data_IF_614992610274
#
_entry.id   IF_614992610274
#
_cell.length_a   1.000
_cell.length_b   1.000
_cell.length_c   1.000
_cell.angle_alpha   90.00
_cell.angle_beta   90.00
_cell.angle_gamma   90.00
#
_symmetry.space_group_name_H-M   'P 1'
#
loop_
_entity.id
_entity.type
_entity.pdbx_description
1 polymer ?
#
# COMPACT_ATOMS: atom_id res chain seq x y z
N UNK A 1 2.08 -17.07 12.94
CA UNK A 1 2.93 -17.19 12.14
C UNK A 1 3.67 -16.37 11.05
N UNK A 2 2.39 -16.50 10.55
CA UNK A 2 2.63 -14.74 9.39
C UNK A 2 2.66 -13.84 10.41
N UNK A 3 2.07 -13.18 11.01
CA UNK A 3 1.86 -11.96 11.96
C UNK A 3 3.83 -12.01 12.41
N UNK A 4 4.53 -12.62 12.49
CA UNK A 4 6.07 -12.37 12.62
C UNK A 4 6.62 -11.92 11.42
N UNK A 5 6.42 -11.69 10.36
CA UNK A 5 7.21 -11.57 9.36
C UNK A 5 6.50 -10.61 8.85
N UNK A 6 6.04 -9.67 9.25
CA UNK A 6 5.09 -8.46 8.78
C UNK A 6 3.67 -8.76 7.84
N UNK A 7 3.52 -10.22 7.93
CA UNK A 7 2.00 -10.24 7.09
C UNK A 7 0.94 -10.39 8.29
N UNK A 8 0.80 -9.20 9.16
CA UNK A 8 -0.29 -9.40 10.31
C UNK A 8 -1.22 -8.81 9.65
N UNK A 9 -2.09 -9.79 10.24
CA UNK A 9 -4.21 -9.53 9.69
C UNK A 9 -3.91 -9.45 8.13
N UNK A 10 -3.16 -10.43 7.41
CA UNK A 10 -3.50 -10.85 6.36
C UNK A 10 -2.49 -9.75 5.36
N UNK A 11 -1.88 -8.66 5.74
CA UNK A 11 -1.63 -8.07 4.90
C UNK A 11 0.25 -7.64 4.91
N UNK A 12 0.72 -7.31 3.70
CA UNK A 12 2.21 -7.20 3.94
C UNK A 12 2.72 -6.28 3.62
N UNK A 13 2.77 -5.56 4.99
CA UNK A 13 3.56 -3.91 5.24
C UNK A 13 4.36 -3.30 3.98
N UNK A 14 4.36 -2.31 3.82
CA UNK A 14 6.00 -1.53 2.94
C UNK A 14 5.92 -2.54 1.85
N UNK A 15 5.50 -2.66 1.29
CA UNK A 15 5.55 -3.76 -0.07
C UNK A 15 6.62 -3.09 -1.45
N UNK A 16 7.93 -3.33 -1.10
CA UNK A 16 8.66 -2.77 -2.27
C UNK A 16 9.54 -3.62 -3.38
N UNK A 17 8.68 -5.05 -3.53
CA UNK A 17 8.91 -6.09 -4.05
C UNK A 17 8.32 -5.87 -5.67
N UNK A 18 8.67 -6.92 -6.41
CA UNK A 18 8.35 -7.13 -7.42
C UNK A 18 7.19 -7.84 -8.19
N UNK A 19 6.95 -7.84 -9.03
CA UNK A 19 5.76 -8.75 -9.95
C UNK A 19 5.45 -9.97 -9.44
N UNK A 20 6.74 -10.59 -9.28
CA UNK A 20 6.20 -12.05 -9.01
C UNK A 20 5.94 -12.41 -7.42
N UNK A 21 6.82 -11.34 -6.74
CA UNK A 21 6.83 -11.58 -5.10
C UNK A 21 4.96 -11.29 -4.82
N UNK A 22 4.64 -9.92 -5.60
CA UNK A 22 3.16 -9.44 -5.07
C UNK A 22 2.22 -10.71 -6.04
N UNK A 23 2.49 -11.32 -6.90
CA UNK A 23 1.61 -12.58 -7.27
C UNK A 23 1.96 -13.40 -6.40
N UNK A 24 2.88 -14.13 -5.78
CA UNK A 24 2.64 -15.15 -4.45
C UNK A 24 2.09 -14.55 -3.16
N UNK A 25 1.84 -13.20 -3.26
CA UNK A 25 1.40 -12.65 -1.52
C UNK A 25 0.09 -12.76 -2.24
N UNK A 26 -0.58 -12.22 -3.43
CA UNK A 26 -2.10 -12.24 -3.45
C UNK A 26 -2.45 -13.39 -3.55
N UNK A 27 -1.56 -14.73 -4.06
CA UNK A 27 -2.33 -15.87 -4.17
C UNK A 27 -2.49 -16.52 -2.76
N UNK A 28 -1.69 -16.12 -1.67
CA UNK A 28 -1.98 -16.46 -0.43
C UNK A 28 -2.89 -15.22 0.02
N UNK A 29 -3.39 -14.66 -0.68
CA UNK A 29 -5.15 -13.98 0.63
C UNK A 29 -4.75 -13.09 1.37
N UNK A 30 -3.31 -12.30 0.53
CA UNK A 30 -2.99 -11.19 1.62
C UNK A 30 -3.49 -9.76 1.06
N UNK A 31 -3.43 -8.70 1.96
CA UNK A 31 -3.27 -7.58 1.24
C UNK A 31 -2.06 -7.09 0.91
N UNK A 32 -1.76 -5.72 0.03
CA UNK A 32 -0.48 -5.40 0.47
C UNK A 32 -0.28 -3.97 0.64
N UNK A 33 0.40 -3.42 1.17
CA UNK A 33 0.51 -2.07 1.85
C UNK A 33 1.47 -1.47 1.20
N UNK A 34 1.21 -0.35 0.30
CA UNK A 34 1.96 0.60 -0.19
C UNK A 34 2.27 2.15 0.50
N UNK A 35 3.33 2.29 0.63
CA UNK A 35 3.90 3.31 1.25
C UNK A 35 4.19 4.52 0.20
N UNK A 36 4.85 5.27 0.81
CA UNK A 36 5.74 6.26 0.15
C UNK A 36 6.74 6.04 -0.83
N UNK A 37 7.12 5.06 -0.44
CA UNK A 37 8.51 4.22 -1.56
C UNK A 37 7.77 4.56 -3.16
N UNK A 38 6.32 4.08 -3.58
CA UNK A 38 6.08 4.39 -4.51
C UNK A 38 6.45 5.65 -4.84
N UNK A 39 6.74 6.89 -4.50
CA UNK A 39 6.80 8.41 -4.70
C UNK A 39 8.51 8.52 -5.10
N UNK A 40 9.10 7.54 -5.33
CA UNK A 40 10.43 7.65 -5.15
C UNK A 40 10.82 7.17 -6.67
N UNK A 41 10.75 7.50 -7.78
CA UNK A 41 11.17 7.49 -9.45
C UNK A 41 12.33 6.68 -9.07
N UNK A 42 13.39 6.97 -8.52
CA UNK A 42 14.59 6.55 -8.77
C UNK A 42 14.77 4.83 -8.14
N UNK A 43 13.59 4.64 -7.08
CA UNK A 43 13.66 3.40 -6.98
C UNK A 43 12.68 2.33 -7.08
N UNK A 44 11.61 2.87 -7.49
CA UNK A 44 10.32 2.37 -7.53
C UNK A 44 9.87 1.30 -8.47
N UNK A 45 10.92 1.51 -9.27
CA UNK A 45 10.85 0.87 -10.95
C UNK A 45 9.74 -0.88 -10.60
N UNK A 46 10.24 -1.58 -10.23
CA UNK A 46 10.00 -3.02 -9.68
C UNK A 46 8.68 -2.97 -9.24
N UNK A 47 8.14 -1.95 -8.24
CA UNK A 47 7.07 -1.90 -7.48
C UNK A 47 6.62 -1.32 -8.49
N UNK A 48 6.07 -0.39 -9.23
CA UNK A 48 5.13 -0.27 -10.12
C UNK A 48 4.98 -1.09 -11.39
N UNK A 49 5.94 -2.13 -11.55
CA UNK A 49 5.11 -2.96 -12.40
C UNK A 49 4.74 -3.91 -11.33
N UNK A 50 4.89 -4.25 -10.97
CA UNK A 50 4.14 -4.93 -9.56
C UNK A 50 2.48 -4.30 -9.37
N UNK A 51 2.53 -2.80 -9.57
CA UNK A 51 0.89 -2.40 -8.80
C UNK A 51 0.36 -2.80 -10.41
N UNK A 52 0.83 -3.10 -11.52
CA UNK A 52 -0.06 -3.49 -12.40
C UNK A 52 -0.72 -4.55 -12.43
N UNK A 53 -0.37 -5.36 -11.61
CA UNK A 53 -0.27 -7.10 -11.73
C UNK A 53 -1.23 -7.19 -10.39
N UNK A 54 -1.28 -5.94 -9.55
CA UNK A 54 -2.23 -6.13 -8.11
C UNK A 54 -3.77 -6.02 -8.34
N UNK A 55 -4.36 -6.79 -8.03
CA UNK A 55 -5.99 -6.36 -8.05
C UNK A 55 -5.96 -5.23 -7.19
N UNK A 56 -6.90 -4.32 -7.54
CA UNK A 56 -7.00 -2.84 -6.79
C UNK A 56 -7.92 -3.01 -5.44
N UNK A 57 -8.82 -4.59 -5.50
CA UNK A 57 -9.19 -4.53 -4.24
C UNK A 57 -7.84 -5.52 -2.81
N UNK A 58 -6.62 -5.54 -3.47
CA UNK A 58 -5.63 -6.17 -2.28
C UNK A 58 -4.96 -4.88 -1.74
N UNK A 59 -4.65 -4.00 -2.36
CA UNK A 59 -4.01 -3.05 -1.81
C UNK A 59 -4.91 -2.16 -0.79
N UNK A 60 -3.48 -1.43 0.29
CA UNK A 60 -4.13 -0.42 1.02
C UNK A 60 -2.23 0.44 1.01
N UNK A 61 -2.83 1.77 1.76
CA UNK A 61 -1.69 2.37 1.93
C UNK A 61 -1.71 3.00 3.05
N UNK A 62 -0.07 3.04 3.66
CA UNK A 62 -0.09 2.91 4.98
C UNK A 62 0.99 4.56 4.62
N UNK A 63 1.65 4.78 5.67
CA UNK A 63 2.49 5.89 5.80
C UNK A 63 3.09 5.06 6.29
N UNK A 64 4.79 5.67 6.60
CA UNK A 64 6.15 6.13 7.26
C UNK A 64 6.11 6.46 8.17
N UNK A 65 4.28 7.17 8.98
CA UNK A 65 4.28 8.34 9.84
C UNK A 65 5.29 8.08 10.99
N UNK A 66 5.49 7.38 11.71
CA UNK A 66 5.43 7.73 12.76
C UNK A 66 7.29 7.97 12.89
N UNK A 67 7.98 7.38 11.94
CA UNK A 67 9.49 8.02 11.56
C UNK A 67 9.19 9.29 11.15
N UNK A 68 8.62 9.40 9.77
CA UNK A 68 8.76 10.55 9.48
C UNK A 68 8.24 11.94 9.28
N UNK A 69 7.55 11.62 10.38
CA UNK A 69 6.12 13.00 11.20
C UNK A 69 7.59 13.32 12.24
N UNK A 70 8.12 12.93 12.41
CA UNK A 70 9.29 13.51 13.56
C UNK A 70 10.28 14.19 12.75
N UNK A 71 10.99 14.11 11.64
CA UNK A 71 12.05 14.90 10.96
C UNK A 71 10.93 15.78 10.69
N UNK A 72 10.03 15.78 9.76
CA UNK A 72 9.38 16.71 9.06
C UNK A 72 8.60 17.76 9.74
N UNK A 73 8.28 17.39 10.79
CA UNK A 73 7.24 18.53 11.43
C UNK A 73 7.67 19.48 10.86
N UNK A 74 8.97 20.13 10.34
CA UNK A 74 9.18 21.12 10.13
C UNK A 74 8.97 21.37 8.90
N UNK A 75 9.18 21.08 7.92
CA UNK A 75 9.08 20.36 6.68
C UNK A 75 7.56 20.24 6.16
N UNK A 76 7.12 20.45 6.71
CA UNK A 76 6.16 20.76 6.31
C UNK A 76 5.09 19.75 5.68
N UNK A 77 5.08 18.95 4.73
CA UNK A 77 4.37 18.34 4.22
C UNK A 77 4.81 17.26 3.77
N UNK A 78 4.43 16.34 4.88
CA UNK A 78 4.91 14.43 4.54
C UNK A 78 3.94 14.80 3.68
N UNK A 79 4.43 12.98 3.07
CA UNK A 79 3.71 12.83 2.23
C UNK A 79 2.84 12.03 2.48
N UNK A 80 1.22 12.75 1.90
CA UNK A 80 0.31 11.72 2.42
C UNK A 80 -0.20 10.95 1.87
N UNK A 81 -1.59 10.20 2.32
CA UNK A 81 -1.63 9.27 1.86
C UNK A 81 -2.67 9.37 0.32
N UNK A 82 -3.17 10.32 0.33
CA UNK A 82 -3.76 10.91 -0.85
C UNK A 82 -2.30 11.06 -2.59
N UNK A 83 -1.25 11.35 -1.52
CA UNK A 83 -0.44 11.46 -2.89
C UNK A 83 -0.32 10.24 -3.29
N UNK A 84 -0.19 8.81 -2.81
CA UNK A 84 -0.13 7.60 -3.06
C UNK A 84 -1.02 7.42 -3.59
N UNK A 85 -2.37 7.27 -2.92
CA UNK A 85 -3.35 6.88 -4.25
C UNK A 85 -3.62 7.56 -5.38
N UNK A 86 -2.94 8.69 -5.53
CA UNK A 86 -3.28 9.62 -6.77
C UNK A 86 -2.74 8.37 -8.01
N UNK A 87 -0.87 8.47 -7.57
CA UNK A 87 -0.14 7.56 -7.88
C UNK A 87 -0.73 6.77 -8.74
N UNK A 88 -1.19 5.58 -7.63
CA UNK A 88 -1.70 4.37 -7.77
C UNK A 88 -2.75 4.29 -8.73
N UNK A 89 -3.21 5.23 -8.77
CA UNK A 89 -4.48 5.31 -10.01
C UNK A 89 -4.27 5.70 -11.64
N UNK A 90 -3.25 6.55 -11.08
CA UNK A 90 -2.39 6.57 -12.42
C UNK A 90 -1.70 6.07 -12.96
N UNK A 91 -1.37 4.65 -12.34
CA UNK A 91 -0.59 3.35 -13.06
C UNK A 91 -1.54 2.25 -12.94
N UNK A 92 -2.54 1.97 -12.73
CA UNK A 92 -3.26 1.30 -12.61
C UNK A 92 -4.26 1.91 -14.09
N UNK A 93 -4.41 3.09 -14.15
CA UNK A 93 -5.09 4.00 -15.22
C UNK A 93 -6.84 3.88 -14.68
N UNK A 94 -7.16 4.03 -13.08
CA UNK A 94 -8.30 3.99 -13.30
C UNK A 94 -8.87 5.29 -12.06
N UNK A 95 -9.98 6.21 -11.94
CA UNK A 95 -10.04 7.35 -11.71
C UNK A 95 -9.76 7.31 -10.21
N UNK A 96 -9.48 8.07 -9.74
CA UNK A 96 -8.61 8.41 -8.49
C UNK A 96 -9.80 8.52 -7.21
N UNK A 97 -11.08 8.95 -7.45
CA UNK A 97 -11.91 9.04 -6.73
C UNK A 97 -11.99 7.82 -6.38
N UNK A 98 -11.93 6.89 -7.64
CA UNK A 98 -13.02 5.45 -7.34
C UNK A 98 -11.38 4.57 -6.71
N UNK A 99 -10.48 4.42 -7.10
CA UNK A 99 -9.12 3.98 -6.78
C UNK A 99 -9.16 4.48 -5.14
N UNK A 100 -9.24 5.39 -4.36
CA UNK A 100 -9.55 6.29 -3.11
C UNK A 100 -10.25 5.27 -2.32
N UNK A 101 -11.77 5.28 -3.03
CA UNK A 101 -12.91 4.76 -2.21
C UNK A 101 -12.56 2.99 -1.83
N UNK A 102 -12.07 1.99 -3.36
CA UNK A 102 -11.67 0.80 -3.16
C UNK A 102 -10.80 0.68 -1.99
N UNK A 103 -9.70 1.71 -1.96
CA UNK A 103 -8.22 1.48 -0.90
C UNK A 103 -9.26 1.40 0.29
N UNK A 104 -10.02 2.47 0.57
CA UNK A 104 -10.91 2.60 1.78
C UNK A 104 -11.46 1.62 2.30
N UNK A 105 -12.12 1.30 1.35
CA UNK A 105 -13.11 0.16 1.71
C UNK A 105 -12.06 -1.07 1.79
N UNK A 106 -11.24 -1.14 1.29
CA UNK A 106 -9.86 -2.46 1.70
C UNK A 106 -9.39 -2.10 3.26
N UNK A 107 -9.04 -1.00 3.89
CA UNK A 107 -8.54 -0.64 4.95
C UNK A 107 -9.66 -1.06 5.93
N UNK A 108 -10.80 -0.80 6.39
CA UNK A 108 -12.44 -1.11 6.63
C UNK A 108 -11.97 -2.98 6.64
N UNK A 109 -12.32 -3.42 5.45
CA UNK A 109 -12.59 -5.07 5.30
C UNK A 109 -11.11 -5.27 6.73
N UNK A 110 -10.11 -5.21 6.38
CA UNK A 110 -8.81 -5.55 7.38
C UNK A 110 -8.77 -5.32 8.63
N UNK A 111 -9.47 -4.05 8.77
CA UNK A 111 -9.31 -3.36 10.49
C UNK A 111 -10.64 -4.09 10.78
N UNK A 112 -11.37 -4.84 10.07
CA UNK A 112 -13.15 -5.20 10.54
C UNK A 112 -12.12 -6.81 11.08
N UNK A 113 -11.77 -7.33 10.25
CA UNK A 113 -11.01 -8.69 10.13
C UNK A 113 -10.50 -8.89 11.75
N UNK A 114 -9.64 -7.40 11.81
CA UNK A 114 -8.92 -7.28 13.11
C UNK A 114 -9.46 -7.64 14.56
N UNK A 115 -10.83 -6.43 14.58
CA UNK A 115 -11.33 -6.96 15.48
C UNK A 115 -12.42 -7.86 15.89
N UNK A 116 -12.44 -8.56 14.67
CA UNK A 116 -13.12 -9.98 15.42
C UNK A 116 -12.54 -10.65 15.94
N UNK A 117 -10.80 -11.13 15.81
CA UNK A 117 -10.09 -12.05 16.38
C UNK A 117 -9.78 -11.20 17.69
#
# INVERSE_FOLDING_TARGET
MLSKHGYYNGVVHCFTGNRDQARKICQLGFHIGITGFLLDSRRNRDLVEALRHIPLERLLVETDAPFLSIDRKRDSHPMDTGDIVYEIARIKKVDPIKCGQQIYNNTLSVFNLHKQL
#
